data_IF_526114948088
#
_entry.id   IF_526114948088
#
_cell.length_a   1.000
_cell.length_b   1.000
_cell.length_c   1.000
_cell.angle_alpha   90.00
_cell.angle_beta   90.00
_cell.angle_gamma   90.00
#
_symmetry.space_group_name_H-M   'P 1'
#
loop_
_entity.id
_entity.type
_entity.pdbx_description
1 polymer ?
#
# COMPACT_ATOMS: atom_id res chain seq x y z
N UNK A 1 13.18 10.41 16.04
CA UNK A 1 12.14 9.61 14.54
C UNK A 1 12.65 8.16 14.42
N UNK A 2 12.17 7.49 14.48
CA UNK A 2 12.73 5.48 14.09
C UNK A 2 11.04 5.38 13.43
N UNK A 3 11.93 4.01 13.13
CA UNK A 3 10.41 3.07 12.47
C UNK A 3 10.51 3.21 11.36
N UNK A 4 8.44 2.18 10.96
CA UNK A 4 7.42 2.83 9.69
C UNK A 4 7.52 4.25 9.39
N UNK A 5 7.44 4.79 10.52
CA UNK A 5 7.34 6.68 10.03
C UNK A 5 8.13 7.33 9.75
N UNK A 6 9.50 6.56 9.98
CA UNK A 6 10.91 7.62 9.81
C UNK A 6 12.04 6.74 9.36
N UNK A 7 11.76 6.00 7.97
CA UNK A 7 13.23 4.72 7.70
C UNK A 7 14.08 5.28 7.42
N UNK A 8 14.71 6.61 7.72
CA UNK A 8 15.44 7.04 7.08
C UNK A 8 17.23 6.08 7.88
N UNK A 9 17.07 5.76 9.22
CA UNK A 9 17.73 4.97 9.95
C UNK A 9 17.65 3.72 9.51
N UNK A 10 16.72 3.08 8.53
CA UNK A 10 16.64 1.54 8.60
C UNK A 10 17.26 1.96 7.06
N UNK A 11 17.42 2.44 6.21
CA UNK A 11 18.24 2.66 4.87
C UNK A 11 19.33 2.81 4.97
N UNK A 12 19.80 3.68 5.92
CA UNK A 12 21.49 4.11 5.95
C UNK A 12 21.59 2.03 6.96
N UNK A 13 21.40 1.28 8.24
CA UNK A 13 21.84 0.63 8.26
C UNK A 13 21.53 -0.58 7.74
N UNK A 14 20.62 -1.15 6.35
CA UNK A 14 20.65 -2.11 5.49
C UNK A 14 21.77 -1.65 4.55
N UNK A 15 22.47 -0.17 4.36
CA UNK A 15 24.00 -0.36 3.57
C UNK A 15 25.32 -0.09 4.55
N UNK A 16 24.94 -0.07 5.58
CA UNK A 16 26.27 -0.07 6.31
C UNK A 16 26.60 -1.53 7.28
N UNK A 17 25.48 -2.49 7.26
CA UNK A 17 25.79 -3.78 7.37
C UNK A 17 25.88 -4.59 6.11
N UNK A 18 25.58 -4.32 4.83
CA UNK A 18 25.20 -5.30 3.62
C UNK A 18 23.89 -6.00 3.96
N UNK A 19 23.01 -5.81 4.45
CA UNK A 19 22.03 -6.45 4.31
C UNK A 19 21.03 -6.72 3.13
N UNK A 20 20.55 -8.08 3.14
CA UNK A 20 19.40 -8.25 1.92
C UNK A 20 18.33 -7.24 2.04
N UNK A 21 17.83 -7.23 2.96
CA UNK A 21 16.18 -6.44 3.66
C UNK A 21 16.79 -6.01 4.45
N UNK A 22 16.03 -5.16 5.24
CA UNK A 22 15.43 -4.11 6.20
C UNK A 22 14.20 -4.21 6.38
N UNK A 23 13.76 -4.63 7.81
CA UNK A 23 12.53 -4.31 8.18
C UNK A 23 12.05 -3.14 9.48
N UNK A 24 11.31 -2.07 9.10
CA UNK A 24 10.73 -1.14 10.12
C UNK A 24 9.62 -1.53 10.49
N UNK A 25 9.24 -1.28 11.62
CA UNK A 25 7.65 -1.39 12.42
C UNK A 25 7.74 -0.11 12.79
N UNK A 26 6.32 0.41 13.44
CA UNK A 26 6.23 1.74 14.19
C UNK A 26 6.11 1.22 15.61
N UNK A 27 5.70 1.84 16.49
CA UNK A 27 5.25 2.09 17.73
C UNK A 27 4.19 0.53 18.75
N UNK A 28 3.07 0.17 17.64
CA UNK A 28 2.36 -0.66 18.04
C UNK A 28 2.61 -2.01 17.00
N UNK A 29 3.43 -1.86 16.04
CA UNK A 29 3.97 -3.12 15.29
C UNK A 29 2.68 -3.38 14.21
N UNK A 30 1.69 -2.44 13.88
CA UNK A 30 0.86 -2.45 12.77
C UNK A 30 0.98 -2.01 11.57
N UNK A 31 2.25 -1.57 11.24
CA UNK A 31 2.80 -0.70 9.93
C UNK A 31 4.18 -1.19 9.97
N UNK A 32 4.16 -1.66 8.71
CA UNK A 32 5.23 -2.08 7.65
C UNK A 32 5.83 -1.30 6.97
N UNK A 33 7.30 -1.07 7.43
CA UNK A 33 8.42 -1.06 5.44
C UNK A 33 9.67 -1.42 5.46
N UNK A 34 9.63 -1.93 4.05
CA UNK A 34 10.57 -2.86 3.78
C UNK A 34 11.63 -2.08 2.68
N UNK A 35 12.60 -2.18 2.93
CA UNK A 35 13.83 -1.98 2.34
C UNK A 35 14.19 -3.07 1.71
N UNK A 36 15.48 -3.11 0.50
CA UNK A 36 16.05 -3.88 -0.36
C UNK A 36 17.92 -3.52 -0.11
N UNK A 37 18.46 -4.46 -0.62
CA UNK A 37 20.10 -4.15 -0.25
C UNK A 37 20.63 -3.13 -1.37
N UNK A 38 19.55 -2.61 -2.22
CA UNK A 38 19.54 -1.42 -3.08
C UNK A 38 19.69 -0.08 -2.13
N UNK A 39 19.20 -0.36 -0.88
CA UNK A 39 18.26 0.50 -0.21
C UNK A 39 17.03 1.16 -0.88
N UNK A 40 16.24 0.68 -1.54
CA UNK A 40 15.24 1.06 -1.77
C UNK A 40 13.67 0.96 -1.15
N UNK A 41 13.29 1.91 -0.79
CA UNK A 41 12.20 1.57 0.11
C UNK A 41 10.79 1.51 -0.48
N UNK A 42 10.17 0.39 -0.04
CA UNK A 42 8.63 -0.11 -0.47
C UNK A 42 7.49 0.09 0.11
N UNK A 43 7.02 0.94 -0.38
CA UNK A 43 5.30 1.72 0.22
C UNK A 43 4.74 -0.03 0.36
N UNK A 44 3.42 0.55 1.54
CA UNK A 44 2.46 -0.34 1.95
C UNK A 44 1.52 -1.01 0.79
N UNK A 45 1.49 0.22 -0.25
CA UNK A 45 0.87 -0.75 -1.52
C UNK A 45 1.77 -1.10 -3.05
N UNK A 46 2.89 -1.04 -2.50
CA UNK A 46 3.70 -2.09 -3.33
C UNK A 46 4.24 -3.72 -2.79
N UNK A 47 4.20 -3.53 -1.52
CA UNK A 47 4.08 -5.09 -0.58
C UNK A 47 2.74 -5.77 -0.56
N UNK A 48 2.13 -5.21 -0.39
CA UNK A 48 0.58 -5.65 -0.64
C UNK A 48 0.51 -6.01 -2.47
N UNK A 49 0.90 -5.38 -3.45
CA UNK A 49 0.72 -6.08 -4.51
C UNK A 49 1.86 -7.12 -4.74
N UNK A 50 3.25 -6.76 -3.76
CA UNK A 50 3.89 -8.45 -3.91
C UNK A 50 2.96 -9.85 -3.41
N UNK A 51 2.00 -9.64 -2.19
CA UNK A 51 1.99 -10.41 -1.38
C UNK A 51 0.17 -10.85 -2.06
N UNK A 52 -0.53 -9.98 -3.08
CA UNK A 52 -0.39 -10.84 -4.47
C UNK A 52 -0.05 -11.46 -5.56
N UNK A 53 0.75 -11.08 -6.11
CA UNK A 53 1.53 -11.42 -7.16
C UNK A 53 2.10 -13.15 -6.56
N UNK A 54 2.87 -13.34 -5.46
CA UNK A 54 2.90 -14.41 -4.57
C UNK A 54 1.96 -15.23 -4.86
N UNK A 55 0.12 -15.05 -4.09
CA UNK A 55 -0.48 -16.11 -3.80
C UNK A 55 -1.65 -16.03 -5.20
N UNK A 56 -0.92 -15.35 -6.29
CA UNK A 56 -1.42 -15.75 -7.64
C UNK A 56 -0.76 -17.07 -8.36
N UNK A 57 1.06 -16.86 -8.48
CA UNK A 57 1.77 -17.49 -8.80
C UNK A 57 1.39 -19.09 -8.07
N UNK A 58 1.38 -18.75 -6.76
CA UNK A 58 0.78 -20.48 -6.13
C UNK A 58 -0.20 -21.57 -6.49
N UNK A 59 -0.86 -20.26 -7.88
CA UNK A 59 -2.70 -20.79 -8.29
C UNK A 59 -3.41 -20.35 -6.73
N UNK A 60 -3.35 -19.54 -5.99
CA UNK A 60 -4.48 -19.13 -4.95
C UNK A 60 -5.45 -18.15 -5.59
N UNK A 61 -6.90 -18.23 -5.34
CA UNK A 61 -7.44 -17.76 -5.95
C UNK A 61 -7.18 -15.84 -5.19
N UNK A 62 -7.58 -15.06 -5.62
CA UNK A 62 -7.27 -13.81 -4.97
C UNK A 62 -9.10 -12.85 -5.32
N UNK A 63 -9.82 -12.89 -4.58
CA UNK A 63 -11.28 -12.55 -5.37
C UNK A 63 -11.08 -10.97 -5.50
N UNK A 64 -10.15 -10.42 -4.86
CA UNK A 64 -10.09 -8.80 -4.88
C UNK A 64 -9.21 -8.32 -3.63
N UNK A 65 -8.94 -7.13 -3.73
CA UNK A 65 -8.04 -6.54 -3.23
C UNK A 65 -8.83 -4.96 -2.45
N UNK A 66 -8.62 -4.84 -0.99
CA UNK A 66 -9.22 -3.24 -0.63
C UNK A 66 -7.82 -2.49 -0.37
N UNK A 67 -7.98 -1.33 -0.97
CA UNK A 67 -7.28 -0.35 -0.62
C UNK A 67 -7.86 0.43 -0.04
N UNK A 68 -7.38 1.92 -0.35
CA UNK A 68 -7.93 3.25 0.26
C UNK A 68 -8.15 4.17 -0.72
N UNK A 69 -8.40 5.47 -0.37
CA UNK A 69 -8.54 6.71 -1.73
C UNK A 69 -7.06 6.75 -1.65
N UNK A 70 -6.31 6.64 -1.29
CA UNK A 70 -4.83 7.25 -1.22
C UNK A 70 -3.67 5.97 -2.01
N UNK A 71 -4.19 4.63 -2.66
CA UNK A 71 -4.07 3.70 -2.66
C UNK A 71 -3.40 4.29 -4.34
N UNK A 72 -2.16 3.85 -4.64
CA UNK A 72 -1.84 4.82 -5.99
C UNK A 72 -2.33 3.96 -7.55
N UNK A 73 -2.20 4.31 -8.02
CA UNK A 73 -3.24 4.21 -9.17
C UNK A 73 -3.00 2.99 -9.95
N UNK A 74 -0.99 3.18 -9.97
CA UNK A 74 -0.51 2.13 -10.84
C UNK A 74 -0.38 0.44 -10.44
N UNK A 75 -0.81 0.88 -8.41
CA UNK A 75 -1.47 -0.37 -8.32
C UNK A 75 -2.62 -1.05 -8.32
N UNK A 76 -3.58 -0.48 -9.17
CA UNK A 76 -4.66 -0.55 -9.54
C UNK A 76 -4.75 -0.71 -10.81
N UNK A 77 -3.71 -0.48 -11.47
CA UNK A 77 -3.88 -1.06 -12.98
C UNK A 77 -3.28 -1.99 -13.06
N UNK A 78 -2.30 -2.60 -12.22
CA UNK A 78 -1.50 -3.32 -12.48
C UNK A 78 -2.11 -4.96 -12.09
N UNK A 79 -2.84 -4.36 -10.62
CA UNK A 79 -3.56 -5.85 -10.29
C UNK A 79 -5.13 -5.99 -11.43
N UNK A 80 -5.58 -4.83 -12.00
CA UNK A 80 -6.52 -4.75 -13.02
C UNK A 80 -6.17 -5.98 -14.20
N UNK A 81 -4.89 -5.64 -14.73
CA UNK A 81 -4.11 -6.22 -15.77
C UNK A 81 -4.13 -7.70 -15.31
N UNK A 82 -4.58 -8.05 -14.03
CA UNK A 82 -4.04 -9.59 -13.57
C UNK A 82 -5.33 -9.92 -13.38
N UNK A 83 -6.96 -9.20 -13.55
CA UNK A 83 -7.84 -9.42 -13.19
C UNK A 83 -8.17 -9.74 -11.26
N UNK A 84 -7.32 -8.98 -10.82
CA UNK A 84 -7.77 -8.57 -9.50
C UNK A 84 -7.86 -7.20 -9.46
N UNK A 85 -9.72 -7.00 -9.03
CA UNK A 85 -10.18 -5.91 -8.51
C UNK A 85 -9.63 -5.28 -7.51
N UNK A 86 -9.42 -3.89 -7.83
CA UNK A 86 -9.58 -3.41 -5.95
C UNK A 86 -10.67 -2.32 -5.65
N UNK A 87 -10.97 -2.58 -4.27
CA UNK A 87 -11.45 -1.69 -3.98
C UNK A 87 -11.65 -0.82 -3.56
N UNK A 88 -11.53 0.59 -3.44
CA UNK A 88 -10.92 1.75 -2.84
C UNK A 88 -11.79 2.19 -1.24
N UNK A 89 -11.68 1.89 0.09
CA UNK A 89 -12.34 2.20 1.08
C UNK A 89 -11.39 3.72 1.50
N UNK A 90 -12.55 4.23 2.66
CA UNK A 90 -12.39 6.00 2.86
C UNK A 90 -10.55 5.18 3.79
N UNK A 91 -9.40 6.37 3.98
CA UNK A 91 -8.08 6.30 4.48
C UNK A 91 -8.90 5.88 6.06
N UNK A 92 -8.11 4.68 6.57
CA UNK A 92 -8.23 4.24 7.94
C UNK A 92 -8.16 2.95 7.84
N UNK A 93 -7.65 1.89 8.66
CA UNK A 93 -7.52 0.81 8.81
C UNK A 93 -8.85 0.13 8.66
N UNK A 94 -10.00 0.62 9.98
CA UNK A 94 -10.76 0.09 10.29
C UNK A 94 -11.72 0.26 8.77
N UNK A 95 -11.62 1.36 8.31
CA UNK A 95 -12.57 1.38 6.85
C UNK A 95 -12.26 0.00 5.89
N UNK A 96 -11.06 0.03 5.86
CA UNK A 96 -10.36 -1.16 5.11
C UNK A 96 -10.78 -2.73 4.97
N UNK A 97 -10.80 -2.69 6.87
CA UNK A 97 -11.29 -3.71 7.89
C UNK A 97 -13.07 -4.04 7.48
N UNK A 98 -13.70 -3.13 7.41
CA UNK A 98 -14.95 -3.40 7.57
C UNK A 98 -15.19 -3.40 5.69
N UNK A 99 -14.79 -3.49 4.59
CA UNK A 99 -14.75 -3.59 3.17
C UNK A 99 -14.39 -4.98 3.04
N UNK A 100 -12.90 -5.23 3.11
CA UNK A 100 -13.10 -7.30 3.06
C UNK A 100 -14.00 -7.70 4.22
N UNK A 101 -14.44 -7.26 5.33
CA UNK A 101 -15.21 -8.56 5.67
C UNK A 101 -16.30 -8.67 5.07
N UNK A 102 -17.23 -7.27 4.57
CA UNK A 102 -18.35 -7.34 3.91
C UNK A 102 -18.26 -7.96 2.07
N UNK A 103 -17.08 -7.73 2.03
CA UNK A 103 -16.91 -8.48 0.45
C UNK A 103 -16.57 -10.11 0.82
N UNK A 104 -15.71 -10.34 1.63
CA UNK A 104 -15.03 -11.85 2.20
C UNK A 104 -14.21 -12.16 1.40
N UNK A 105 -13.40 -10.56 1.84
CA UNK A 105 -12.28 -11.08 1.01
C UNK A 105 -10.97 -10.77 2.11
N UNK A 106 -9.46 -11.08 1.75
CA UNK A 106 -9.04 -11.57 2.91
C UNK A 106 -7.55 -10.27 2.28
N UNK A 107 -7.37 -9.93 1.74
CA UNK A 107 -6.28 -9.26 1.29
C UNK A 107 -6.52 -7.80 1.40
N UNK A 108 -6.01 -6.51 1.94
CA UNK A 108 -6.06 -5.36 1.71
C UNK A 108 -4.89 -4.38 2.36
N UNK A 109 -4.99 -2.75 2.56
CA UNK A 109 -4.04 -2.09 3.15
C UNK A 109 -4.26 -0.64 2.56
N UNK A 110 -3.06 -0.25 3.36
CA UNK A 110 -2.75 1.27 2.72
C UNK A 110 -0.98 1.11 2.44
N UNK A 111 -1.21 2.30 1.46
CA UNK A 111 0.29 3.05 1.24
C UNK A 111 1.36 3.00 3.05
N UNK A 112 0.88 3.41 3.71
CA UNK A 112 1.61 4.08 4.56
C UNK A 112 2.26 2.25 5.45
N UNK A 113 1.97 0.71 5.10
CA UNK A 113 2.46 -0.41 5.10
C UNK A 113 1.30 -0.35 5.96
N UNK A 114 0.23 -0.75 6.49
CA UNK A 114 -0.71 -1.59 7.52
C UNK A 114 -1.65 -2.41 6.35
N UNK A 115 -1.14 -3.32 6.48
CA UNK A 115 -1.35 -4.53 5.73
C UNK A 115 -2.60 -5.42 6.43
N UNK A 116 -3.30 -5.77 5.49
CA UNK A 116 -4.00 -7.28 6.15
C UNK A 116 -4.17 -7.96 5.28
N UNK A 117 -4.13 -9.55 5.90
CA UNK A 117 -4.17 -10.63 5.22
C UNK A 117 -4.66 -11.87 6.50
N UNK A 118 -6.35 -11.36 6.34
CA UNK A 118 -7.43 -11.88 7.43
C UNK A 118 -7.51 -13.75 7.43
N UNK A 119 -6.41 -14.37 6.34
CA UNK A 119 -6.76 -15.36 6.17
C UNK A 119 -5.50 -16.32 6.99
N UNK A 120 -5.01 -14.97 7.69
CA UNK A 120 -3.35 -15.07 8.31
C UNK A 120 -3.28 -14.50 9.68
N UNK A 121 -4.51 -13.41 10.15
CA UNK A 121 -4.17 -12.72 11.57
C UNK A 121 -5.72 -12.19 10.74
N UNK A 122 -6.31 -11.98 12.63
CA UNK A 122 -7.69 -10.53 12.14
C UNK A 122 -7.55 -9.88 12.08
N UNK A 123 -6.60 -8.71 12.17
CA UNK A 123 -6.09 -7.60 12.22
C UNK A 123 -4.94 -7.79 11.24
N UNK A 124 -4.52 -5.70 10.93
CA UNK A 124 -2.99 -5.80 10.29
C UNK A 124 -1.86 -6.44 11.70
N UNK A 125 -0.74 -6.93 11.21
CA UNK A 125 0.21 -6.91 11.73
C UNK A 125 1.40 -7.06 10.70
N UNK A 126 2.57 -6.29 11.41
CA UNK A 126 3.74 -5.77 10.23
C UNK A 126 4.44 -6.72 10.04
N UNK A 127 4.38 -7.66 11.32
CA UNK A 127 4.99 -8.72 11.43
C UNK A 127 4.83 -10.13 10.89
N UNK A 128 3.65 -10.40 10.60
CA UNK A 128 2.96 -11.29 10.16
C UNK A 128 2.87 -10.76 8.53
N UNK A 129 2.48 -9.60 7.92
CA UNK A 129 2.59 -8.90 6.96
C UNK A 129 4.42 -9.26 6.08
N UNK A 130 5.58 -8.78 6.52
CA UNK A 130 6.81 -9.21 6.52
C UNK A 130 6.96 -10.39 6.30
N UNK A 131 6.53 -11.40 6.96
CA UNK A 131 6.92 -12.77 7.09
C UNK A 131 6.50 -13.08 5.58
N UNK A 132 4.74 -12.92 5.24
CA UNK A 132 4.61 -13.15 4.22
C UNK A 132 5.19 -12.84 2.53
N UNK A 133 5.67 -11.22 2.73
CA UNK A 133 6.53 -10.99 1.54
C UNK A 133 8.02 -12.08 2.29
N UNK A 134 8.98 -11.89 2.85
CA UNK A 134 10.21 -12.58 3.14
C UNK A 134 10.20 -13.98 2.34
N UNK A 135 8.94 -14.62 2.95
CA UNK A 135 8.43 -16.05 2.48
C UNK A 135 8.43 -16.23 0.85
N UNK A 136 7.85 -14.92 0.46
CA UNK A 136 7.47 -14.91 -1.14
C UNK A 136 8.57 -14.94 -1.69
N UNK A 137 9.98 -13.93 -1.58
CA UNK A 137 10.99 -14.04 -1.76
C UNK A 137 11.74 -15.34 -1.59
N UNK A 138 11.72 -15.73 -0.98
CA UNK A 138 12.82 -17.10 -0.19
C UNK A 138 12.42 -18.06 -1.30
N UNK A 139 10.94 -18.51 -1.21
CA UNK A 139 10.79 -19.69 -2.07
C UNK A 139 11.13 -19.21 -3.40
N UNK A 140 10.59 -18.24 -3.69
CA UNK A 140 10.98 -18.18 -5.51
C UNK A 140 12.09 -17.90 -5.96
N UNK A 141 12.88 -17.26 -4.87
CA UNK A 141 14.38 -16.75 -5.05
C UNK A 141 14.35 -15.37 -5.89
N UNK A 142 13.29 -14.70 -6.21
CA UNK A 142 12.98 -13.47 -6.83
C UNK A 142 13.09 -12.46 -5.33
N UNK A 143 13.71 -10.72 -6.48
CA UNK A 143 14.03 -9.90 -5.53
C UNK A 143 12.70 -9.60 -5.31
N UNK A 144 12.74 -7.73 -4.85
CA UNK A 144 11.53 -7.19 -4.19
C UNK A 144 11.14 -6.48 -6.06
N UNK A 145 12.05 -5.63 -6.46
CA UNK A 145 12.01 -4.99 -7.46
C UNK A 145 12.11 -6.24 -8.55
N UNK A 146 12.34 -7.47 -8.93
CA UNK A 146 11.54 -8.33 -9.88
C UNK A 146 9.90 -8.37 -9.50
N UNK A 147 9.33 -8.75 -8.34
CA UNK A 147 7.83 -8.71 -8.25
C UNK A 147 7.04 -7.90 -8.50
N UNK A 148 8.39 -6.22 -8.57
CA UNK A 148 7.34 -4.96 -8.72
C UNK A 148 7.57 -4.94 -9.92
N UNK A 149 8.23 -5.59 -10.93
CA UNK A 149 8.81 -4.68 -12.39
C UNK A 149 7.98 -4.17 -13.28
N UNK A 150 6.42 -4.89 -12.82
CA UNK A 150 5.52 -4.70 -13.91
C UNK A 150 4.68 -3.40 -13.05
N UNK A 151 4.94 -2.95 -11.87
CA UNK A 151 4.24 -1.92 -11.33
C UNK A 151 4.70 -0.73 -11.09
N UNK A 152 4.24 0.20 -12.67
CA UNK A 152 4.37 2.05 -12.69
C UNK A 152 3.78 2.52 -11.46
N UNK A 153 4.58 3.26 -10.12
CA UNK A 153 3.67 3.92 -9.42
C UNK A 153 3.90 5.13 -9.78
N UNK A 154 2.67 6.37 -9.71
CA UNK A 154 3.02 7.32 -10.28
C UNK A 154 3.10 8.67 -8.83
N UNK A 155 3.81 9.80 -9.23
CA UNK A 155 3.96 10.05 -8.04
C UNK A 155 2.90 11.29 -7.43
N UNK A 156 2.71 10.97 -6.11
CA UNK A 156 1.27 11.27 -5.23
C UNK A 156 1.92 12.67 -4.51
N UNK A 157 1.17 13.81 -4.18
CA UNK A 157 1.84 14.76 -3.57
C UNK A 157 0.74 14.89 -2.55
N UNK A 158 0.76 15.18 -1.60
CA UNK A 158 -0.09 15.46 -0.25
C UNK A 158 0.36 17.24 -0.24
N UNK A 159 -0.91 17.90 -0.18
CA UNK A 159 -0.57 19.75 0.12
C UNK A 159 -1.31 20.05 1.17
N UNK A 160 -1.10 19.74 2.62
CA UNK A 160 -2.53 20.66 3.63
C UNK A 160 -2.39 22.35 3.40
N UNK A 161 -3.41 22.47 3.02
CA UNK A 161 -4.33 24.34 3.20
C UNK A 161 -4.86 23.97 4.07
N UNK A 162 -4.27 25.69 4.75
CA UNK A 162 -4.95 25.87 6.17
C UNK A 162 -6.23 26.20 5.73
N UNK A 163 -7.53 26.02 6.38
CA UNK A 163 -8.23 26.48 6.47
C UNK A 163 -9.18 27.13 7.37
N UNK A 164 -10.25 28.35 7.19
CA UNK A 164 -11.19 28.79 9.12
C UNK A 164 -11.69 27.66 9.35
N UNK A 165 -12.01 28.02 10.57
CA UNK A 165 -12.62 26.82 11.74
C UNK A 165 -14.08 26.92 10.82
N UNK A 166 -14.63 25.77 10.62
CA UNK A 166 -16.02 25.22 10.06
C UNK A 166 -16.06 25.45 8.78
N UNK A 167 -14.93 25.62 8.08
CA UNK A 167 -15.41 25.35 6.45
C UNK A 167 -15.46 24.16 6.26
N UNK A 168 -16.37 24.49 5.25
CA UNK A 168 -17.14 23.00 4.47
C UNK A 168 -17.14 23.00 2.83
N UNK A 169 -15.97 22.14 2.20
CA UNK A 169 -15.96 21.92 1.51
C UNK A 169 -16.77 21.59 0.29
N UNK A 170 -18.13 21.27 0.67
CA UNK A 170 -19.17 20.56 -0.05
C UNK A 170 -20.03 21.72 -0.21
N UNK A 171 -19.56 23.01 0.72
CA UNK A 171 -20.38 24.38 0.28
C UNK A 171 -19.65 25.42 -0.36
N UNK A 172 -18.51 24.95 -0.67
CA UNK A 172 -17.38 25.97 -1.67
C UNK A 172 -17.78 25.80 -2.92
N UNK A 173 -18.54 26.48 -3.61
CA UNK A 173 -18.76 26.30 -4.82
C UNK A 173 -17.80 26.28 -6.03
N UNK A 174 -16.67 26.97 -5.71
CA UNK A 174 -15.28 27.40 -6.59
C UNK A 174 -14.49 26.55 -6.47
N UNK A 175 -14.29 25.76 -5.22
CA UNK A 175 -13.65 24.70 -4.67
C UNK A 175 -14.09 23.10 -5.65
N UNK A 176 -15.11 23.17 -5.34
CA UNK A 176 -15.92 22.20 -6.34
C UNK A 176 -16.11 22.27 -8.24
N UNK A 177 -16.06 23.16 -8.73
CA UNK A 177 -15.86 23.87 -9.70
C UNK A 177 -14.40 23.03 -9.95
N UNK A 178 -13.35 23.51 -9.39
CA UNK A 178 -12.02 23.40 -9.53
C UNK A 178 -12.18 22.07 -9.38
N UNK A 179 -12.49 21.33 -8.91
CA UNK A 179 -12.08 19.58 -8.55
C UNK A 179 -12.85 18.88 -9.73
N UNK A 180 -13.99 19.68 -9.92
CA UNK A 180 -14.57 18.67 -11.05
C UNK A 180 -13.54 19.20 -12.72
N UNK A 181 -13.42 20.47 -12.73
CA UNK A 181 -12.27 20.67 -14.10
C UNK A 181 -11.05 19.72 -13.80
N UNK A 182 -10.44 19.66 -12.69
CA UNK A 182 -9.37 18.72 -12.68
C UNK A 182 -9.44 17.17 -13.21
N UNK A 183 -10.96 16.70 -12.30
CA UNK A 183 -11.31 15.06 -12.59
C UNK A 183 -11.69 15.34 -14.33
N UNK A 184 -12.30 15.85 -14.93
CA UNK A 184 -13.06 15.98 -16.26
C UNK A 184 -11.01 16.12 -17.63
N UNK A 185 -10.11 16.88 -17.16
CA UNK A 185 -8.83 16.89 -17.67
C UNK A 185 -8.73 15.76 -17.88
N UNK A 186 -8.04 15.17 -16.39
CA UNK A 186 -7.01 13.92 -16.19
C UNK A 186 -8.20 12.16 -16.97
N UNK A 187 -9.40 12.71 -17.04
CA UNK A 187 -10.09 11.57 -17.87
C UNK A 187 -10.11 10.07 -17.57
N UNK A 188 -9.83 9.97 -15.93
CA UNK A 188 -9.36 8.81 -15.97
C UNK A 188 -8.70 8.23 -15.67
N UNK A 189 -7.43 9.17 -15.37
CA UNK A 189 -5.82 8.90 -15.77
C UNK A 189 -5.24 9.06 -14.25
N UNK A 190 -6.31 9.79 -13.12
CA UNK A 190 -5.46 10.19 -12.32
C UNK A 190 -6.38 10.14 -10.77
#
# INVERSE_FOLDING_TARGET
GCGATAPAALLQAVKEHGADYGVALDGDADRLQLVDAAARLYSGDELLYVMVVDRLARGQRVPGVVGTLMTNLGVEQALAARKVPLVRAKVGDRYVLEELNARGWTLGGEGSGHLLALDKHTTGDGIVSALQVLRALRETGETLEAFTADLETYPQVMINVPVAKGFKLDAAPAVRASVAAAEAALNGSG
#
